data_IF_073853992965
#
_entry.id   IF_073853992965
#
_cell.length_a   1.000
_cell.length_b   1.000
_cell.length_c   1.000
_cell.angle_alpha   90.00
_cell.angle_beta   90.00
_cell.angle_gamma   90.00
#
_symmetry.space_group_name_H-M   'P 1'
#
loop_
_entity.id
_entity.type
_entity.pdbx_description
1 polymer ?
#
# COMPACT_ATOMS: atom_id res chain seq x y z
N UNK A 1 -2.63 23.23 11.56
CA UNK A 1 -3.75 22.75 11.88
C UNK A 1 -3.52 22.01 10.12
N UNK A 2 -4.28 20.37 9.92
CA UNK A 2 -4.29 20.25 8.58
C UNK A 2 -5.80 20.66 7.85
N UNK A 3 -5.82 21.18 6.81
CA UNK A 3 -6.89 21.64 5.46
C UNK A 3 -7.35 20.58 5.31
N UNK A 4 -8.61 19.97 5.95
CA UNK A 4 -9.54 18.82 5.43
C UNK A 4 -9.97 18.58 3.82
N UNK A 5 -10.14 20.26 3.49
CA UNK A 5 -10.82 20.37 2.11
C UNK A 5 -9.92 21.17 0.88
N UNK A 6 -9.72 21.27 -0.07
CA UNK A 6 -9.18 22.17 -0.91
C UNK A 6 -10.20 21.81 -2.01
N UNK A 7 -10.11 23.59 -2.44
CA UNK A 7 -10.54 23.87 -3.65
C UNK A 7 -9.80 23.44 -4.96
N UNK A 8 -9.60 23.06 -5.99
CA UNK A 8 -9.63 22.78 -6.98
C UNK A 8 -10.02 22.58 -8.48
N UNK A 9 -9.07 23.13 -9.04
CA UNK A 9 -9.16 23.67 -10.69
C UNK A 9 -8.87 21.96 -11.35
N UNK A 10 -9.87 21.23 -12.24
CA UNK A 10 -9.69 20.47 -13.20
C UNK A 10 -9.18 20.85 -14.31
N UNK A 11 -7.64 20.59 -14.84
CA UNK A 11 -7.20 20.49 -15.78
C UNK A 11 -7.25 20.17 -17.06
N UNK A 12 -8.18 18.77 -16.97
CA UNK A 12 -8.37 17.95 -18.08
C UNK A 12 -9.49 18.17 -18.31
N UNK A 13 -10.36 18.71 -17.73
CA UNK A 13 -12.16 19.49 -18.38
C UNK A 13 -11.74 20.48 -18.87
N UNK A 14 -11.66 20.54 -20.34
CA UNK A 14 -12.04 21.37 -21.30
C UNK A 14 -13.24 22.11 -21.54
N UNK A 15 -13.32 23.27 -20.53
CA UNK A 15 -14.29 24.28 -20.44
C UNK A 15 -13.85 25.39 -20.67
N UNK A 16 -15.11 26.57 -21.16
CA UNK A 16 -15.11 27.92 -21.18
C UNK A 16 -15.03 28.38 -19.89
N UNK A 17 -15.54 27.51 -19.36
CA UNK A 17 -15.45 27.89 -17.58
C UNK A 17 -14.59 27.03 -16.85
N UNK A 18 -13.80 27.90 -15.69
CA UNK A 18 -12.75 27.37 -15.00
C UNK A 18 -13.49 26.13 -14.27
N UNK A 19 -13.37 24.93 -14.28
CA UNK A 19 -13.71 23.58 -13.71
C UNK A 19 -13.61 23.37 -12.07
N UNK A 20 -13.58 24.37 -11.83
CA UNK A 20 -13.24 24.79 -9.55
C UNK A 20 -14.12 23.81 -9.32
N UNK A 21 -13.72 23.00 -8.54
CA UNK A 21 -14.58 22.20 -7.14
C UNK A 21 -14.02 22.00 -6.08
N UNK A 22 -15.07 21.53 -4.94
CA UNK A 22 -14.44 21.05 -3.69
C UNK A 22 -13.91 19.46 -3.79
N UNK A 23 -13.03 19.32 -3.25
CA UNK A 23 -12.32 17.82 -2.43
C UNK A 23 -11.80 18.04 -1.51
N UNK A 24 -11.99 16.79 -0.56
CA UNK A 24 -11.21 16.16 0.47
C UNK A 24 -9.60 16.23 0.14
N UNK A 25 -9.04 16.70 0.91
CA UNK A 25 -7.52 16.71 0.81
C UNK A 25 -7.14 15.00 0.80
N UNK A 26 -7.66 14.08 1.50
CA UNK A 26 -7.62 12.83 1.17
C UNK A 26 -8.10 12.14 -0.15
N UNK A 27 -8.57 12.76 -1.42
CA UNK A 27 -8.98 12.07 -2.70
C UNK A 27 -7.65 12.78 -3.59
N UNK A 28 -6.89 13.28 -3.61
CA UNK A 28 -5.69 13.95 -3.91
C UNK A 28 -4.65 12.89 -3.64
N UNK A 29 -3.47 12.98 -4.70
CA UNK A 29 -2.18 12.24 -4.85
C UNK A 29 -1.69 12.71 -6.10
N UNK A 30 -0.48 12.33 -5.66
CA UNK A 30 0.47 12.77 -6.80
C UNK A 30 0.63 11.41 -7.68
N UNK A 31 0.08 11.35 -9.01
CA UNK A 31 0.81 10.54 -10.12
C UNK A 31 2.06 11.13 -10.74
N UNK A 32 2.99 9.57 -10.67
CA UNK A 32 3.88 9.49 -10.94
C UNK A 32 4.54 9.51 -12.23
N UNK A 33 3.28 8.49 -13.35
CA UNK A 33 3.19 8.39 -14.42
C UNK A 33 3.01 9.96 -15.20
N UNK A 34 1.92 10.44 -14.61
CA UNK A 34 1.47 11.87 -14.93
C UNK A 34 2.73 12.88 -14.56
N UNK A 35 3.38 13.29 -13.79
CA UNK A 35 4.15 13.64 -12.96
C UNK A 35 3.35 14.88 -12.53
N UNK A 36 2.42 15.29 -11.89
CA UNK A 36 1.03 15.72 -11.75
C UNK A 36 0.11 15.50 -10.68
N UNK A 37 -0.54 16.36 -9.85
CA UNK A 37 -1.26 16.38 -8.52
C UNK A 37 -2.58 15.62 -9.53
N UNK A 38 -3.37 14.56 -9.18
CA UNK A 38 -4.56 14.31 -9.48
C UNK A 38 -5.71 13.79 -8.12
N UNK A 39 -6.77 13.68 -8.65
CA UNK A 39 -7.75 13.51 -7.77
C UNK A 39 -9.08 12.56 -8.84
N UNK A 40 -9.62 11.76 -7.96
CA UNK A 40 -10.57 10.59 -8.44
C UNK A 40 -11.82 11.83 -8.37
N UNK A 41 -13.13 12.29 -9.20
CA UNK A 41 -14.00 12.41 -9.68
C UNK A 41 -15.53 12.57 -10.60
N UNK A 42 -16.54 12.75 -9.88
CA UNK A 42 -17.57 12.32 -10.50
C UNK A 42 -17.45 12.40 -12.00
N UNK A 43 -17.53 11.57 -12.65
CA UNK A 43 -17.73 11.56 -14.30
C UNK A 43 -19.17 12.90 -14.87
N UNK A 44 -19.27 13.24 -15.83
CA UNK A 44 -20.11 13.73 -16.38
C UNK A 44 -20.97 12.79 -16.71
N UNK A 45 -22.66 12.94 -16.60
CA UNK A 45 -23.53 14.45 -16.77
C UNK A 45 -23.37 14.43 -15.58
N UNK A 46 -23.28 15.80 -15.02
CA UNK A 46 -23.41 16.33 -13.74
C UNK A 46 -24.63 16.91 -13.00
N UNK A 47 -25.90 15.82 -13.37
CA UNK A 47 -27.73 15.93 -12.79
C UNK A 47 -27.25 17.19 -11.06
N UNK A 48 -28.54 17.37 -11.05
CA UNK A 48 -28.58 17.92 -9.79
C UNK A 48 -28.72 16.58 -8.29
N UNK A 49 -29.43 15.78 -9.00
CA UNK A 49 -29.02 14.65 -7.50
C UNK A 49 -27.71 13.77 -7.61
N UNK A 50 -26.73 14.39 -8.95
CA UNK A 50 -25.74 13.56 -8.82
C UNK A 50 -24.35 14.04 -8.21
N UNK A 51 -25.00 16.20 -8.02
CA UNK A 51 -25.04 17.45 -7.30
C UNK A 51 -24.25 16.99 -5.69
N UNK A 52 -26.20 16.74 -5.53
CA UNK A 52 -26.35 16.37 -3.83
C UNK A 52 -25.56 15.28 -3.69
N UNK A 53 -25.25 13.84 -4.14
CA UNK A 53 -24.49 12.70 -4.03
C UNK A 53 -23.40 12.82 -3.71
N UNK A 54 -22.76 13.96 -4.24
CA UNK A 54 -20.96 13.95 -4.46
C UNK A 54 -21.03 15.10 -2.93
N UNK A 55 -21.94 16.24 -3.33
CA UNK A 55 -21.70 17.12 -1.51
C UNK A 55 -21.67 16.13 -0.54
N UNK A 56 -22.90 15.39 -0.35
CA UNK A 56 -22.98 14.53 0.79
C UNK A 56 -21.64 13.63 1.19
N UNK A 57 -20.95 12.63 -0.22
CA UNK A 57 -20.08 12.24 0.29
C UNK A 57 -18.54 13.13 0.62
N UNK A 58 -18.60 14.05 0.11
CA UNK A 58 -17.62 15.39 0.44
C UNK A 58 -17.33 15.64 1.65
N UNK A 59 -18.58 16.01 2.24
CA UNK A 59 -19.07 16.28 3.36
C UNK A 59 -18.85 15.34 4.56
N UNK A 60 -19.29 13.74 4.07
CA UNK A 60 -19.17 13.11 5.92
C UNK A 60 -17.85 12.19 5.49
N UNK A 61 -16.71 12.81 4.17
CA UNK A 61 -15.41 12.35 4.53
C UNK A 61 -15.27 10.95 3.57
N UNK A 62 -16.35 10.52 3.10
CA UNK A 62 -16.46 9.00 2.57
C UNK A 62 -14.92 8.93 1.40
N UNK A 63 -14.11 7.93 1.14
CA UNK A 63 -13.17 7.63 0.43
C UNK A 63 -13.76 8.26 -1.05
N UNK A 64 -13.19 8.59 -2.41
CA UNK A 64 -13.53 8.46 -3.57
C UNK A 64 -14.25 7.39 -4.26
N UNK A 65 -14.97 7.33 -4.94
CA UNK A 65 -15.66 5.91 -5.67
C UNK A 65 -14.55 5.59 -6.28
N UNK A 66 -14.18 4.13 -6.66
CA UNK A 66 -13.08 3.31 -7.11
C UNK A 66 -12.87 3.74 -8.66
N UNK A 67 -14.39 3.36 -9.41
CA UNK A 67 -14.67 3.51 -10.63
C UNK A 67 -14.16 4.95 -11.39
N UNK A 68 -14.17 5.83 -10.39
CA UNK A 68 -14.23 7.04 -11.21
C UNK A 68 -12.98 7.70 -11.68
N UNK A 69 -12.65 8.31 -13.10
CA UNK A 69 -11.67 8.67 -13.63
C UNK A 69 -10.96 9.58 -12.49
N UNK A 70 -9.70 9.38 -13.07
CA UNK A 70 -8.61 10.71 -12.30
C UNK A 70 -8.13 11.84 -13.06
N UNK A 71 -8.23 12.68 -12.68
CA UNK A 71 -8.51 14.27 -13.53
C UNK A 71 -6.83 14.66 -13.08
N UNK A 72 -6.20 15.32 -13.87
CA UNK A 72 -5.05 16.26 -13.12
C UNK A 72 -5.42 17.90 -12.35
N UNK A 73 -5.25 18.08 -11.41
CA UNK A 73 -5.73 18.72 -10.41
C UNK A 73 -4.57 20.09 -10.29
N UNK A 74 -4.95 21.14 -9.96
CA UNK A 74 -4.18 22.04 -9.55
C UNK A 74 -5.50 22.72 -7.48
N UNK A 75 -3.86 23.00 -6.68
CA UNK A 75 -4.97 23.55 -5.46
C UNK A 75 -4.85 24.86 -5.79
N UNK A 76 -6.47 25.40 -5.81
CA UNK A 76 -6.67 26.86 -5.69
C UNK A 76 -7.18 27.79 -4.45
N UNK A 77 -7.18 26.73 -3.40
CA UNK A 77 -7.61 26.97 -2.02
C UNK A 77 -7.13 25.67 -1.14
N UNK A 78 -8.03 26.23 0.46
CA UNK A 78 -7.49 25.33 1.57
C UNK A 78 -8.45 25.58 2.56
N UNK A 79 -9.67 24.67 3.23
CA UNK A 79 -10.20 25.21 4.18
C UNK A 79 -10.12 23.39 4.92
N UNK A 80 -10.73 24.55 6.44
CA UNK A 80 -10.99 23.36 7.30
C UNK A 80 -12.33 22.19 7.41
N UNK A 81 -13.51 23.37 6.74
CA UNK A 81 -14.90 22.82 6.58
C UNK A 81 -15.07 22.74 5.77
N UNK A 82 -16.48 22.03 5.38
CA UNK A 82 -17.01 22.47 4.21
C UNK A 82 -18.14 23.71 3.71
N UNK A 83 -18.52 24.06 5.24
CA UNK A 83 -18.85 25.81 4.84
C UNK A 83 -17.32 26.79 3.93
N UNK A 84 -16.60 26.66 5.07
CA UNK A 84 -15.35 27.52 4.64
C UNK A 84 -15.23 27.52 3.20
N UNK A 85 -15.12 25.96 2.72
CA UNK A 85 -14.65 25.87 1.31
C UNK A 85 -16.09 26.54 0.34
N UNK A 86 -16.96 26.29 0.70
CA UNK A 86 -18.26 27.08 -0.16
C UNK A 86 -17.83 28.69 -0.20
N UNK A 87 -17.53 29.18 1.15
CA UNK A 87 -17.66 30.39 0.76
C UNK A 87 -16.31 30.95 -0.25
N UNK A 88 -15.10 29.91 0.39
CA UNK A 88 -13.80 30.24 -1.12
C UNK A 88 -13.97 30.12 -2.05
N UNK A 89 -15.39 28.76 -2.50
CA UNK A 89 -15.38 28.58 -3.63
C UNK A 89 -15.82 30.11 -4.39
N UNK A 90 -17.26 31.31 -4.06
CA UNK A 90 -17.34 32.28 -4.60
C UNK A 90 -16.00 33.06 -4.47
N UNK A 91 -15.15 33.40 -3.68
CA UNK A 91 -14.26 34.08 -3.39
C UNK A 91 -13.59 33.82 -5.19
N UNK A 92 -13.22 32.35 -5.46
CA UNK A 92 -12.33 32.06 -6.72
C UNK A 92 -13.36 32.81 -7.99
N UNK A 93 -14.72 32.87 -7.76
CA UNK A 93 -15.05 33.43 -8.69
C UNK A 93 -14.94 35.07 -9.34
N UNK A 94 -14.19 35.68 -8.80
CA UNK A 94 -13.44 36.75 -8.30
C UNK A 94 -12.16 37.09 -8.20
N UNK A 95 -11.08 36.12 -7.78
CA UNK A 95 -9.56 36.06 -7.69
C UNK A 95 -9.22 34.64 -8.11
N UNK A 96 -7.74 34.09 -8.73
CA UNK A 96 -7.43 33.27 -8.65
C UNK A 96 -6.77 32.02 -7.82
N UNK A 97 -6.97 32.34 -6.40
CA UNK A 97 -6.78 32.11 -5.67
C UNK A 97 -7.53 32.50 -3.80
N UNK A 98 -7.59 31.33 -2.83
CA UNK A 98 -8.83 31.79 -2.07
C UNK A 98 -7.83 31.20 -1.35
N UNK A 99 -6.89 31.17 -0.69
CA UNK A 99 -5.87 30.76 0.67
C UNK A 99 -6.54 31.08 1.99
N UNK A 100 -6.19 30.63 2.84
CA UNK A 100 -6.95 31.38 4.51
C UNK A 100 -5.50 31.93 5.00
N UNK A 101 -4.26 31.53 4.39
CA UNK A 101 -3.30 32.68 5.29
C UNK A 101 -3.10 33.65 4.82
N UNK A 102 -3.16 35.08 5.63
CA UNK A 102 -2.53 36.42 5.73
C UNK A 102 -1.16 36.84 5.15
N UNK A 103 -0.67 35.29 4.87
CA UNK A 103 0.87 35.55 4.43
C UNK A 103 1.03 36.38 3.37
N UNK A 104 2.18 37.38 3.60
CA UNK A 104 2.61 37.92 2.47
C UNK A 104 2.86 36.81 1.12
N UNK A 105 3.13 35.53 1.58
CA UNK A 105 3.40 34.72 0.28
C UNK A 105 2.09 34.42 -0.44
N UNK A 106 2.37 34.86 -2.13
CA UNK A 106 1.34 34.66 -2.93
C UNK A 106 0.30 33.67 -3.02
N UNK A 107 -0.51 33.14 -3.71
CA UNK A 107 -1.70 32.01 -3.71
C UNK A 107 -1.08 31.14 -4.57
N UNK A 108 -0.34 31.83 -5.91
CA UNK A 108 0.56 30.30 -6.27
C UNK A 108 1.54 29.59 -5.91
N UNK A 109 2.34 30.34 -4.94
CA UNK A 109 3.52 29.65 -4.06
C UNK A 109 2.83 28.68 -3.18
N UNK A 110 1.40 29.24 -2.93
CA UNK A 110 0.75 28.09 -1.94
C UNK A 110 0.32 27.22 -2.49
N UNK A 111 0.33 26.88 -3.86
CA UNK A 111 -0.65 26.30 -4.90
C UNK A 111 1.06 25.10 -5.30
N UNK A 112 1.98 25.82 -5.09
CA UNK A 112 3.20 24.74 -5.48
C UNK A 112 3.26 23.76 -4.21
N UNK A 113 3.49 25.10 -3.32
CA UNK A 113 3.62 23.99 -2.03
C UNK A 113 3.18 22.87 -1.97
N UNK A 114 1.73 23.20 -1.74
CA UNK A 114 0.69 21.71 -1.50
C UNK A 114 1.41 20.86 -2.94
N UNK A 115 1.53 20.75 -3.96
CA UNK A 115 1.84 20.37 -4.79
C UNK A 115 3.08 19.35 -4.92
N UNK A 116 4.15 19.77 -3.84
CA UNK A 116 5.23 19.28 -3.59
C UNK A 116 5.33 18.46 -2.22
N UNK A 117 4.21 19.10 -1.61
CA UNK A 117 3.83 17.78 -0.20
C UNK A 117 3.33 16.94 -0.61
N UNK A 118 2.63 17.04 -1.90
CA UNK A 118 1.74 15.46 -1.77
C UNK A 118 2.66 15.08 -2.94
N UNK A 119 3.82 15.27 -3.88
CA UNK A 119 4.95 14.64 -4.00
C UNK A 119 5.79 14.04 -3.09
N UNK A 120 6.07 14.75 -2.19
CA UNK A 120 7.11 14.07 -0.78
C UNK A 120 6.22 13.01 -0.20
N UNK A 121 4.65 12.96 0.05
CA UNK A 121 3.71 11.93 0.58
C UNK A 121 3.93 10.61 -0.35
N UNK A 122 4.14 10.81 -1.59
CA UNK A 122 3.73 9.82 -2.68
C UNK A 122 5.39 9.44 -2.29
N UNK A 123 6.31 9.91 -2.56
CA UNK A 123 8.14 9.02 -2.19
C UNK A 123 8.20 8.30 -1.14
N UNK A 124 7.24 8.76 0.36
CA UNK A 124 7.42 8.35 1.22
C UNK A 124 6.72 7.17 1.53
N UNK A 125 5.83 7.22 1.16
CA UNK A 125 4.80 5.91 1.27
C UNK A 125 5.46 4.53 0.52
N UNK A 126 5.83 5.09 -0.80
CA UNK A 126 7.07 4.17 -1.37
C UNK A 126 7.64 3.92 -1.23
N UNK A 127 8.23 4.33 -0.35
CA UNK A 127 9.60 4.11 0.52
C UNK A 127 9.09 2.79 1.82
N UNK A 128 8.16 3.26 2.28
CA UNK A 128 7.84 2.64 3.62
C UNK A 128 6.74 0.80 2.67
N UNK A 129 6.55 0.71 1.49
CA UNK A 129 6.53 0.03 0.94
C UNK A 129 7.29 -0.83 0.36
N UNK A 130 8.29 -0.61 -0.02
CA UNK A 130 9.55 -0.67 -0.24
C UNK A 130 10.59 -1.84 1.15
N UNK A 131 10.67 -1.06 1.65
CA UNK A 131 11.02 -1.89 3.04
C UNK A 131 10.49 -2.56 3.72
N UNK A 132 9.02 -2.52 3.74
CA UNK A 132 8.17 -3.66 4.22
C UNK A 132 8.46 -5.03 3.24
N UNK A 133 8.23 -5.09 1.64
CA UNK A 133 8.85 -6.01 0.65
C UNK A 133 9.98 -6.89 0.84
N UNK A 134 11.45 -5.87 1.45
CA UNK A 134 12.33 -6.40 1.34
C UNK A 134 12.48 -7.47 2.93
N UNK A 135 11.51 -6.48 3.67
CA UNK A 135 11.65 -7.19 5.24
C UNK A 135 10.65 -8.57 5.19
N UNK A 136 9.79 -8.74 4.10
CA UNK A 136 9.18 -9.86 4.01
C UNK A 136 10.15 -11.11 2.87
N UNK A 137 10.84 -10.91 2.20
CA UNK A 137 12.00 -11.10 1.41
C UNK A 137 12.53 -11.59 2.02
N UNK A 138 13.30 -11.10 2.95
CA UNK A 138 14.29 -11.51 3.72
C UNK A 138 14.09 -12.78 4.69
N UNK A 139 12.36 -12.46 5.51
CA UNK A 139 11.64 -13.47 5.95
C UNK A 139 11.64 -14.89 5.34
N UNK A 140 10.97 -14.74 4.16
CA UNK A 140 10.61 -15.95 3.31
C UNK A 140 11.93 -16.55 3.41
N UNK A 141 13.76 -16.20 2.95
CA UNK A 141 14.82 -16.58 2.53
C UNK A 141 14.90 -17.26 4.14
N UNK A 142 14.82 -17.10 4.96
CA UNK A 142 15.04 -17.67 6.57
C UNK A 142 14.23 -18.62 6.56
N UNK A 143 12.97 -18.52 6.19
CA UNK A 143 11.55 -19.71 6.14
C UNK A 143 12.49 -20.74 5.09
N UNK A 144 12.63 -20.77 4.31
CA UNK A 144 12.79 -21.63 2.91
C UNK A 144 14.14 -22.60 3.78
N UNK A 145 15.80 -21.47 3.66
CA UNK A 145 16.49 -22.20 4.06
C UNK A 145 16.14 -23.17 5.82
N UNK A 146 15.28 -23.09 6.69
CA UNK A 146 14.62 -23.92 7.65
C UNK A 146 14.18 -25.25 7.44
N UNK A 147 13.50 -24.39 5.92
CA UNK A 147 12.50 -25.80 6.01
C UNK A 147 13.18 -26.78 4.90
N UNK A 148 14.73 -26.14 4.17
CA UNK A 148 15.61 -27.21 3.68
C UNK A 148 16.07 -27.75 4.43
N UNK A 149 16.88 -27.17 5.54
CA UNK A 149 17.62 -27.37 6.76
C UNK A 149 16.88 -28.80 7.43
N UNK A 150 15.87 -28.74 8.01
CA UNK A 150 14.71 -29.98 8.32
C UNK A 150 14.47 -30.89 7.44
N UNK A 151 14.32 -30.73 6.50
CA UNK A 151 14.43 -31.97 5.30
C UNK A 151 15.29 -32.89 5.28
N UNK A 152 16.87 -31.98 4.60
CA UNK A 152 17.92 -32.36 4.88
C UNK A 152 18.07 -33.84 6.42
N UNK A 153 17.79 -32.83 7.93
CA UNK A 153 17.72 -33.36 9.02
C UNK A 153 16.73 -35.54 8.83
N UNK A 154 15.42 -35.21 8.41
CA UNK A 154 14.77 -35.67 8.28
C UNK A 154 15.38 -37.38 7.33
N UNK A 155 16.00 -36.67 6.15
CA UNK A 155 16.79 -37.74 5.49
C UNK A 155 17.65 -38.56 6.14
N UNK A 156 18.73 -37.81 6.77
CA UNK A 156 19.71 -38.31 7.71
C UNK A 156 19.27 -39.53 8.58
N UNK A 157 18.13 -38.71 9.60
CA UNK A 157 17.68 -39.72 10.87
C UNK A 157 16.94 -41.03 10.08
N UNK A 158 16.25 -41.06 9.22
CA UNK A 158 15.59 -41.93 8.27
C UNK A 158 17.18 -43.24 7.72
N UNK A 159 18.32 -42.19 7.08
CA UNK A 159 19.27 -43.26 6.91
C UNK A 159 19.46 -44.23 7.99
N UNK A 160 20.44 -43.13 9.19
CA UNK A 160 20.59 -43.75 10.22
C UNK A 160 19.64 -44.93 11.17
N UNK A 161 18.53 -44.38 10.93
CA UNK A 161 17.43 -45.62 11.80
C UNK A 161 17.77 -47.01 11.04
N UNK A 162 17.52 -47.17 9.38
CA UNK A 162 18.01 -47.83 8.62
C UNK A 162 19.35 -48.70 8.88
N UNK A 163 20.27 -48.05 9.03
CA UNK A 163 21.57 -48.72 9.30
C UNK A 163 21.68 -49.46 10.93
N UNK A 164 20.92 -48.80 11.93
CA UNK A 164 20.93 -49.00 13.28
C UNK A 164 20.21 -50.56 13.20
N UNK A 165 18.75 -50.49 12.40
CA UNK A 165 18.08 -51.45 12.08
C UNK A 165 18.79 -53.11 11.40
N UNK A 166 19.74 -52.90 10.41
CA UNK A 166 20.58 -54.06 9.94
C UNK A 166 21.43 -54.23 10.84
N UNK A 167 22.04 -53.43 11.13
CA UNK A 167 23.35 -53.76 12.58
C UNK A 167 22.82 -54.81 13.65
N UNK A 168 21.28 -54.36 14.32
CA UNK A 168 20.76 -55.07 15.25
C UNK A 168 20.56 -56.62 14.40
N UNK A 169 19.74 -56.65 13.59
CA UNK A 169 19.62 -57.71 13.11
C UNK A 169 20.99 -58.32 12.37
N UNK A 170 21.83 -57.93 11.96
CA UNK A 170 23.19 -58.71 11.76
C UNK A 170 23.82 -59.58 13.00
N UNK A 171 23.83 -58.53 14.52
CA UNK A 171 24.17 -59.00 15.96
C UNK A 171 23.25 -59.96 16.12
N UNK A 172 22.11 -60.28 15.78
CA UNK A 172 21.38 -61.31 16.36
C UNK A 172 21.89 -62.82 15.26
N UNK A 173 22.17 -62.72 14.11
CA UNK A 173 22.51 -63.55 13.21
C UNK A 173 23.99 -64.22 13.76
N UNK A 174 24.65 -63.03 14.28
CA UNK A 174 25.96 -63.82 14.83
C UNK A 174 25.92 -63.95 16.23
N UNK A 175 24.95 -63.85 17.18
CA UNK A 175 24.91 -64.52 18.54
C UNK A 175 24.03 -66.05 18.32
N UNK A 176 23.41 -66.26 17.34
CA UNK A 176 22.57 -67.20 16.91
C UNK A 176 23.90 -68.54 16.09
N UNK A 177 24.69 -67.71 15.56
CA UNK A 177 25.32 -68.83 15.22
C UNK A 177 26.42 -68.94 15.91
N UNK A 178 26.90 -68.37 17.03
CA UNK A 178 27.60 -68.59 18.29
C UNK A 178 26.78 -69.44 19.54
N UNK A 179 25.90 -69.97 19.30
CA UNK A 179 25.05 -70.61 20.00
C UNK A 179 24.32 -72.03 19.52
N UNK A 180 24.75 -71.60 18.05
CA UNK A 180 24.66 -73.44 17.45
C UNK A 180 26.21 -73.83 17.78
N UNK A 181 27.42 -73.41 17.14
CA UNK A 181 28.33 -73.91 17.67
C UNK A 181 28.86 -74.00 19.37
N UNK A 182 28.30 -73.45 20.12
CA UNK A 182 28.31 -74.24 21.15
C UNK A 182 27.41 -75.53 21.52
N UNK A 183 26.07 -75.63 20.45
CA UNK A 183 25.61 -76.79 20.51
C UNK A 183 26.38 -78.10 19.99
N UNK A 184 27.00 -77.37 19.14
CA UNK A 184 28.21 -79.00 18.11
C UNK A 184 29.02 -79.32 18.82
N UNK A 185 29.72 -78.23 20.31
CA UNK A 185 30.71 -79.01 21.19
C UNK A 185 30.38 -79.78 22.03
N UNK A 186 28.51 -80.46 22.46
CA UNK A 186 28.29 -81.65 23.17
C UNK A 186 28.26 -82.29 22.84
N UNK A 187 28.60 -82.49 21.65
CA UNK A 187 27.54 -84.25 20.66
C UNK A 187 29.42 -85.12 20.58
N UNK A 188 30.80 -84.27 21.38
CA UNK A 188 31.96 -85.35 20.78
C UNK A 188 32.45 -85.61 22.33
#
# INVERSE_FOLDING_TARGET
MEYLYKLVIFLDIKSSVLSIDIVTSSWIYWDKERNSLVSKFMPPPYTAAKRIKLKNLIEAGYPPIKTWPSFRVETRGRAKTYSEAETRLELLKKQEYAFTEESEVDGRSQSIEDTEVYKMLSKTSFRKELDNAYRNLKKNKEKSKRKLYHKNICKSTSHAFVILKTCKEIEILITNSENLFSIIYLFE
#
